data_IF_391822652647
#
_entry.id   IF_391822652647
#
_cell.length_a   1.000
_cell.length_b   1.000
_cell.length_c   1.000
_cell.angle_alpha   90.00
_cell.angle_beta   90.00
_cell.angle_gamma   90.00
#
_symmetry.space_group_name_H-M   'P 1'
#
loop_
_entity.id
_entity.type
_entity.pdbx_description
1 polymer ?
#
# COMPACT_ATOMS: atom_id res chain seq x y z
N UNK A 1 13.12 -8.95 -29.46
CA UNK A 1 13.53 -7.66 -29.56
C UNK A 1 12.91 -6.81 -29.73
N UNK A 2 11.88 -6.08 -27.92
CA UNK A 2 11.32 -4.81 -28.15
C UNK A 2 10.11 -5.59 -27.28
N UNK A 3 9.83 -4.70 -26.04
CA UNK A 3 9.86 -3.62 -25.54
C UNK A 3 10.62 -3.29 -24.23
N UNK A 4 11.38 -2.25 -24.43
CA UNK A 4 11.85 -1.59 -23.11
C UNK A 4 10.89 -1.19 -22.57
N UNK A 5 10.41 -1.66 -21.04
CA UNK A 5 9.46 -1.14 -20.32
C UNK A 5 9.19 -1.68 -19.38
N UNK A 6 10.15 -2.01 -18.77
CA UNK A 6 10.25 -2.82 -16.99
C UNK A 6 11.29 -1.62 -16.39
N UNK A 7 11.43 -0.55 -17.03
CA UNK A 7 12.11 0.66 -16.49
C UNK A 7 11.52 1.42 -15.28
N UNK A 8 11.00 0.33 -14.66
CA UNK A 8 10.91 1.03 -13.34
C UNK A 8 10.88 -0.05 -12.49
N UNK A 9 11.66 -0.21 -11.78
CA UNK A 9 11.64 -1.55 -10.81
C UNK A 9 11.00 -0.48 -9.17
N UNK A 10 9.92 -0.94 -9.35
CA UNK A 10 9.33 -0.50 -8.42
C UNK A 10 10.28 -1.11 -7.13
N UNK A 11 11.48 -1.33 -6.80
CA UNK A 11 11.96 -1.64 -5.44
C UNK A 11 12.44 -0.89 -4.79
N UNK A 12 11.36 -0.85 -3.60
CA UNK A 12 11.35 -0.31 -2.32
C UNK A 12 10.29 1.62 -2.38
N UNK A 13 9.69 1.93 -2.39
CA UNK A 13 9.02 2.93 -1.74
C UNK A 13 7.60 2.61 -1.60
N UNK A 14 7.18 2.49 -1.17
CA UNK A 14 5.91 2.03 -0.57
C UNK A 14 5.08 3.72 -0.44
N UNK A 15 4.32 3.39 -2.30
CA UNK A 15 3.43 4.52 -2.49
C UNK A 15 2.15 4.88 -1.17
N UNK A 16 2.06 6.25 -1.11
CA UNK A 16 0.74 6.33 -0.29
C UNK A 16 0.10 6.12 -0.43
N UNK A 17 -0.68 5.64 -1.77
CA UNK A 17 -1.87 5.27 -1.85
C UNK A 17 -1.89 3.43 -1.78
N UNK A 18 -0.46 2.56 -1.93
CA UNK A 18 -0.18 1.16 -1.75
C UNK A 18 -0.76 1.56 0.02
N UNK A 19 0.32 2.60 0.97
CA UNK A 19 0.25 2.03 2.53
C UNK A 19 -1.35 2.31 2.57
N UNK A 20 -1.95 3.19 1.73
CA UNK A 20 -3.42 3.56 2.18
C UNK A 20 -4.44 2.44 1.99
N UNK A 21 -4.10 1.78 0.68
CA UNK A 21 -4.70 0.60 0.48
C UNK A 21 -4.47 -0.14 1.36
N UNK A 22 -3.26 -1.02 1.93
CA UNK A 22 -3.20 -1.90 2.70
C UNK A 22 -3.82 -1.43 4.14
N UNK A 23 -3.87 -0.26 4.59
CA UNK A 23 -4.41 0.34 6.09
C UNK A 23 -5.76 -0.22 6.04
N UNK A 24 -6.69 -0.03 4.82
CA UNK A 24 -7.89 -0.27 4.78
C UNK A 24 -7.99 -1.71 4.03
N UNK A 25 -7.21 -2.30 3.77
CA UNK A 25 -7.41 -4.03 3.32
C UNK A 25 -7.20 -4.74 5.45
N UNK A 26 -5.65 -4.12 5.86
CA UNK A 26 -5.70 -4.45 7.67
C UNK A 26 -6.70 -4.34 8.31
N UNK A 27 -7.85 -2.77 8.08
CA UNK A 27 -9.08 -2.96 8.78
C UNK A 27 -10.31 -3.98 8.43
N UNK A 28 -10.15 -4.27 7.09
CA UNK A 28 -11.22 -4.88 6.73
C UNK A 28 -11.05 -6.36 6.96
N UNK A 29 -9.86 -6.92 7.66
CA UNK A 29 -9.66 -8.82 7.72
C UNK A 29 -8.92 -8.54 8.96
N UNK A 30 -9.35 -7.22 9.55
CA UNK A 30 -8.73 -7.43 11.65
C UNK A 30 -7.43 -7.37 11.44
N UNK A 31 -6.48 -7.01 10.71
CA UNK A 31 -4.82 -7.47 11.18
C UNK A 31 -3.77 -6.74 11.94
N UNK A 32 -3.01 -7.20 12.18
CA UNK A 32 -2.35 -6.45 12.68
C UNK A 32 -1.26 -5.95 11.48
N UNK A 33 -0.22 -4.92 11.98
CA UNK A 33 0.64 -4.59 11.15
C UNK A 33 1.77 -5.06 10.56
N UNK A 34 1.90 -6.25 11.26
CA UNK A 34 3.52 -7.59 11.10
C UNK A 34 2.34 -8.38 10.11
N UNK A 35 0.90 -8.72 10.34
CA UNK A 35 0.03 -9.88 10.04
C UNK A 35 -0.31 -9.26 8.44
N UNK A 36 -0.59 -7.60 8.22
CA UNK A 36 -0.53 -6.97 6.95
C UNK A 36 0.75 -7.12 6.21
N UNK A 37 1.63 -6.31 6.99
CA UNK A 37 2.91 -7.11 5.82
C UNK A 37 3.42 -8.08 5.64
N UNK A 38 2.81 -9.13 6.08
CA UNK A 38 2.89 -10.48 5.74
C UNK A 38 1.98 -10.97 4.81
N UNK A 39 1.22 -10.57 4.99
CA UNK A 39 -0.43 -10.73 3.84
C UNK A 39 0.32 -10.52 2.64
N UNK A 40 0.92 -8.93 2.36
CA UNK A 40 1.15 -8.61 1.10
C UNK A 40 2.66 -9.01 0.99
N UNK A 41 3.23 -9.85 1.52
CA UNK A 41 4.27 -10.99 0.96
C UNK A 41 3.35 -12.05 0.32
N UNK A 42 2.82 -12.88 1.35
CA UNK A 42 2.26 -13.92 1.21
C UNK A 42 1.43 -14.47 0.34
N UNK A 43 -0.25 -13.24 0.10
CA UNK A 43 -1.32 -13.47 -0.64
C UNK A 43 -1.14 -12.88 -1.83
N UNK A 44 -1.99 -13.64 -2.81
CA UNK A 44 -1.75 -13.01 -3.79
C UNK A 44 -2.82 -12.22 -3.86
N UNK A 45 -3.84 -11.68 -3.32
CA UNK A 45 -5.36 -11.03 -3.41
C UNK A 45 -4.59 -9.60 -2.72
N UNK A 46 -3.71 -9.60 -1.35
CA UNK A 46 -2.57 -7.86 -1.50
C UNK A 46 -2.05 -8.06 -3.08
N UNK A 47 -1.34 -8.70 -3.31
CA UNK A 47 -0.69 -8.32 -4.59
C UNK A 47 -1.47 -7.97 -5.81
N UNK A 48 -2.71 -8.76 -5.95
CA UNK A 48 -3.53 -8.00 -7.15
C UNK A 48 -4.01 -6.52 -6.69
N UNK A 49 -4.78 -6.78 -5.83
CA UNK A 49 -5.30 -5.12 -5.03
C UNK A 49 -4.25 -4.13 -5.08
N UNK A 50 -2.60 -4.55 -5.14
CA UNK A 50 -1.95 -3.03 -5.05
C UNK A 50 -1.35 -3.13 -6.27
N UNK A 51 -1.28 -3.83 -7.32
CA UNK A 51 -1.04 -4.06 -8.28
C UNK A 51 0.02 -4.25 -8.24
N UNK A 52 0.77 -5.47 -7.56
CA UNK A 52 2.43 -5.56 -7.18
C UNK A 52 2.75 -7.09 -8.49
N UNK A 53 3.97 -7.01 -8.27
CA UNK A 53 4.20 -8.45 -9.20
C UNK A 53 4.36 -9.90 -7.85
N UNK A 54 4.05 -10.64 -7.96
CA UNK A 54 4.00 -11.43 -7.61
C UNK A 54 5.29 -11.99 -6.89
N UNK A 55 6.25 -11.64 -7.65
CA UNK A 55 7.67 -11.60 -6.79
C UNK A 55 7.75 -10.70 -5.61
N UNK A 56 7.29 -9.80 -5.51
CA UNK A 56 7.38 -8.53 -4.74
C UNK A 56 7.51 -8.63 -3.78
N UNK A 57 8.58 -8.19 -3.08
CA UNK A 57 10.00 -8.51 -1.73
C UNK A 57 8.32 -7.69 -0.26
N UNK A 58 7.43 -6.79 -0.98
CA UNK A 58 6.45 -5.98 0.06
C UNK A 58 7.58 -5.08 0.79
N UNK A 59 6.62 -4.84 1.77
CA UNK A 59 7.31 -3.70 2.45
C UNK A 59 7.68 -4.16 4.06
N UNK A 60 8.71 -3.43 4.85
CA UNK A 60 8.32 -3.95 6.09
C UNK A 60 7.50 -2.90 7.31
N UNK A 61 6.86 -3.86 8.35
CA UNK A 61 5.55 -3.72 9.13
C UNK A 61 5.93 -2.05 9.56
N UNK A 62 7.07 -1.93 10.02
CA UNK A 62 7.64 -0.01 10.46
C UNK A 62 7.03 0.69 9.50
N UNK A 63 6.65 0.78 8.32
CA UNK A 63 6.36 1.88 7.50
C UNK A 63 4.93 1.79 7.36
N UNK A 64 4.00 0.75 7.64
CA UNK A 64 3.11 0.65 7.92
C UNK A 64 2.92 1.12 9.68
N UNK A 65 3.52 0.65 10.33
CA UNK A 65 3.30 1.61 11.84
C UNK A 65 3.45 3.14 11.87
N UNK A 66 4.81 3.38 11.26
CA UNK A 66 5.05 4.74 11.36
C UNK A 66 3.97 5.40 10.68
N UNK A 67 3.08 5.14 9.64
CA UNK A 67 2.09 5.62 8.47
C UNK A 67 1.23 6.00 9.07
N UNK A 68 0.23 4.65 10.04
CA UNK A 68 -0.40 4.58 10.78
C UNK A 68 -0.41 5.34 11.66
N UNK A 69 0.61 5.64 12.80
CA UNK A 69 0.78 6.62 14.35
C UNK A 69 0.89 7.94 13.16
N UNK A 70 1.23 8.06 12.09
CA UNK A 70 0.80 9.52 11.43
C UNK A 70 -0.15 10.03 11.19
N UNK A 71 -0.86 8.94 10.41
CA UNK A 71 -2.44 9.37 10.31
C UNK A 71 -3.67 9.74 11.64
N UNK A 72 -3.16 8.92 12.92
CA UNK A 72 -3.90 8.69 13.88
C UNK A 72 -3.41 10.27 14.44
N UNK A 73 -2.50 10.90 14.57
CA UNK A 73 -2.10 12.35 14.69
C UNK A 73 -3.15 13.18 13.83
N UNK A 74 -3.72 14.24 14.51
CA UNK A 74 -4.17 15.63 13.78
C UNK A 74 -5.19 15.47 12.79
N UNK A 75 -5.88 14.81 12.58
CA UNK A 75 -7.34 14.70 10.71
C UNK A 75 -6.42 14.49 9.76
N UNK A 76 -5.38 13.72 9.93
CA UNK A 76 -4.46 13.31 8.85
C UNK A 76 -5.13 12.14 7.94
N UNK A 77 -5.95 11.12 8.68
CA UNK A 77 -6.85 10.28 8.30
C UNK A 77 -7.60 10.94 6.89
N UNK A 78 -8.48 11.92 7.20
CA UNK A 78 -9.23 12.91 6.62
C UNK A 78 -9.00 13.47 5.51
N UNK A 79 -7.76 14.04 5.64
CA UNK A 79 -6.57 14.74 4.30
C UNK A 79 -6.32 13.91 3.44
N UNK A 80 -5.78 12.44 4.03
CA UNK A 80 -5.20 11.51 2.89
C UNK A 80 -6.26 11.46 2.67
N UNK A 81 -7.99 10.81 2.52
CA UNK A 81 -8.62 10.41 1.87
C UNK A 81 -8.82 11.17 0.89
N UNK A 82 -9.25 12.40 1.15
CA UNK A 82 -9.49 13.74 0.03
C UNK A 82 -8.14 13.79 -1.03
N UNK A 83 -6.79 13.43 -0.70
CA UNK A 83 -5.98 13.50 -1.54
C UNK A 83 -6.02 12.12 -2.30
N UNK A 84 -6.29 11.20 -1.96
CA UNK A 84 -6.37 10.00 -2.48
C UNK A 84 -8.29 10.25 -3.61
N UNK A 85 -8.83 10.83 -3.09
CA UNK A 85 -10.11 11.29 -3.86
C UNK A 85 -9.64 11.85 -4.92
N UNK A 86 -8.96 13.10 -4.73
CA UNK A 86 -8.12 13.59 -5.63
C UNK A 86 -7.50 13.28 -7.22
N UNK A 87 -6.67 12.13 -6.86
CA UNK A 87 -6.08 11.53 -7.43
C UNK A 87 -6.69 10.15 -8.03
N UNK A 88 -7.80 9.65 -7.58
CA UNK A 88 -8.69 8.94 -8.31
C UNK A 88 -9.58 9.96 -9.48
N UNK A 89 -8.95 9.67 -11.02
CA UNK A 89 -9.86 10.25 -11.95
C UNK A 89 -11.49 10.09 -11.54
N UNK A 90 -12.42 10.79 -11.88
CA UNK A 90 -13.59 10.13 -11.57
C UNK A 90 -13.89 9.94 -13.20
N UNK A 91 -15.02 8.83 -13.43
CA UNK A 91 -15.19 8.37 -14.66
C UNK A 91 -15.72 9.82 -15.20
#
# INVERSE_FOLDING_TARGET
MGLYMWRTGVSLGSSLYQLALVSVLQFAENLSDRAASDAVRTRIDFKYALGLDLEDPGFDYSVLSEFRARLAEGDAADRLLRVMLKRLPGC
#
